data_IF_501896625874
#
_entry.id   IF_501896625874
#
_cell.length_a   1.000
_cell.length_b   1.000
_cell.length_c   1.000
_cell.angle_alpha   90.00
_cell.angle_beta   90.00
_cell.angle_gamma   90.00
#
_symmetry.space_group_name_H-M   'P 1'
#
loop_
_entity.id
_entity.type
_entity.pdbx_description
1 polymer ?
#
# COMPACT_ATOMS: atom_id res chain seq x y z
N UNK A 1 10.60 -20.86 -24.68
CA UNK A 1 9.87 -21.51 -23.76
C UNK A 1 9.20 -19.69 -23.14
N UNK A 2 7.67 -19.66 -23.48
CA UNK A 2 7.26 -17.92 -23.29
C UNK A 2 6.38 -18.22 -22.38
N UNK A 3 6.58 -18.54 -20.94
CA UNK A 3 6.15 -18.64 -19.62
C UNK A 3 6.47 -17.57 -18.63
N UNK A 4 6.95 -16.34 -18.51
CA UNK A 4 7.07 -15.46 -18.11
C UNK A 4 6.55 -14.13 -17.76
N UNK A 5 5.24 -14.32 -18.29
CA UNK A 5 4.33 -12.96 -18.03
C UNK A 5 3.28 -12.87 -17.24
N UNK A 6 3.11 -13.86 -16.70
CA UNK A 6 1.54 -13.91 -16.06
C UNK A 6 1.67 -14.05 -14.33
N UNK A 7 2.66 -14.17 -14.26
CA UNK A 7 2.48 -14.44 -12.46
C UNK A 7 3.06 -12.73 -12.16
N UNK A 8 3.32 -11.79 -12.60
CA UNK A 8 4.17 -10.14 -12.24
C UNK A 8 2.45 -9.16 -12.48
N UNK A 9 1.47 -10.03 -12.89
CA UNK A 9 0.04 -8.62 -13.44
C UNK A 9 -0.41 -9.03 -11.91
N UNK A 10 -0.94 -10.36 -11.55
CA UNK A 10 -1.77 -10.15 -10.45
C UNK A 10 -1.30 -9.41 -9.27
N UNK A 11 0.00 -9.56 -9.07
CA UNK A 11 0.69 -8.75 -7.97
C UNK A 11 0.56 -7.62 -7.92
N UNK A 12 0.04 -6.48 -8.79
CA UNK A 12 -0.27 -5.27 -9.14
C UNK A 12 -1.68 -4.61 -8.92
N UNK A 13 -2.02 -5.00 -8.38
CA UNK A 13 -4.03 -4.72 -8.30
C UNK A 13 -3.98 -4.32 -6.63
N UNK A 14 -4.94 -3.21 -6.55
CA UNK A 14 -4.97 -3.25 -4.99
C UNK A 14 -6.04 -4.04 -4.42
N UNK A 15 -6.08 -4.47 -3.51
CA UNK A 15 -6.58 -5.34 -3.40
C UNK A 15 -8.05 -5.16 -2.39
N UNK A 16 -8.55 -3.61 -2.55
CA UNK A 16 -9.40 -3.15 -1.72
C UNK A 16 -10.05 -2.40 -3.11
N UNK A 17 -9.64 -2.32 -3.79
CA UNK A 17 -10.43 -1.87 -4.75
C UNK A 17 -10.52 -2.17 -6.23
N UNK A 18 -9.46 -3.05 -6.13
CA UNK A 18 -9.31 -4.24 -7.61
C UNK A 18 -8.18 -3.45 -9.04
N UNK A 19 -8.30 -1.79 -8.52
CA UNK A 19 -7.30 -1.20 -9.45
C UNK A 19 -6.22 -1.65 -10.18
N UNK A 20 -5.94 -1.82 -11.26
CA UNK A 20 -4.28 -1.62 -11.21
C UNK A 20 -3.70 -0.84 -11.14
N UNK A 21 -2.49 -1.06 -10.19
CA UNK A 21 -1.24 -0.12 -9.79
C UNK A 21 0.36 -0.18 -10.46
N UNK A 22 0.91 0.75 -10.67
CA UNK A 22 2.02 0.05 -10.90
C UNK A 22 3.11 -0.68 -10.30
N UNK A 23 4.54 -0.99 -10.79
CA UNK A 23 5.20 -1.99 -9.67
C UNK A 23 6.13 -0.84 -8.91
N UNK A 24 6.29 0.62 -9.36
CA UNK A 24 6.89 1.31 -8.52
C UNK A 24 5.94 1.81 -7.62
N UNK A 25 4.45 1.92 -7.53
CA UNK A 25 3.69 1.89 -6.19
C UNK A 25 3.36 1.20 -5.52
N UNK A 26 4.14 -0.48 -6.17
CA UNK A 26 3.83 -1.72 -5.50
C UNK A 26 4.98 -1.58 -4.23
N UNK A 27 6.25 -0.96 -4.61
CA UNK A 27 7.48 -1.19 -3.63
C UNK A 27 7.64 0.25 -3.23
N UNK A 28 6.53 1.12 -2.93
CA UNK A 28 7.02 2.65 -2.22
C UNK A 28 5.53 2.49 -0.93
N UNK A 29 4.10 2.05 -1.52
CA UNK A 29 3.52 1.84 -0.64
C UNK A 29 2.72 0.40 -0.35
N UNK A 30 3.03 -0.33 -1.15
CA UNK A 30 3.01 -1.67 -0.85
C UNK A 30 3.78 -2.52 0.82
N UNK A 31 3.20 -3.52 0.82
CA UNK A 31 3.86 -4.23 1.88
C UNK A 31 3.43 -6.04 1.54
N UNK A 32 4.32 -6.31 1.68
CA UNK A 32 5.07 -8.09 1.28
C UNK A 32 4.72 -8.31 -0.55
N UNK A 33 4.42 -7.06 -1.57
CA UNK A 33 4.53 -7.28 -2.85
C UNK A 33 2.94 -6.88 -2.98
N UNK A 34 2.34 -7.18 -1.75
CA UNK A 34 0.47 -6.02 -2.04
C UNK A 34 0.28 -4.94 -1.63
N UNK A 35 -0.47 -4.59 -2.12
CA UNK A 35 -1.33 -3.22 -1.60
C UNK A 35 -2.81 -3.30 -1.48
N UNK A 36 -3.07 -2.74 -0.30
CA UNK A 36 -4.13 -2.50 0.11
C UNK A 36 -5.14 -1.00 0.01
N UNK A 37 -4.29 -0.21 -0.83
CA UNK A 37 -4.82 1.07 -0.83
C UNK A 37 -4.64 1.82 -2.36
N UNK A 38 -5.14 2.32 -2.97
CA UNK A 38 -4.78 3.05 -4.35
C UNK A 38 -4.61 4.64 -4.48
N UNK A 39 -4.41 5.22 -5.48
CA UNK A 39 -5.23 6.46 -5.77
C UNK A 39 -6.38 6.77 -6.06
N UNK A 40 -7.03 5.45 -5.98
CA UNK A 40 -8.78 5.46 -6.61
C UNK A 40 -9.44 5.57 -5.63
N UNK A 41 -9.20 4.88 -3.84
CA UNK A 41 -9.86 4.76 -3.05
C UNK A 41 -9.01 5.34 -1.51
N UNK A 42 -8.05 5.84 -2.05
CA UNK A 42 -7.24 6.16 -1.33
C UNK A 42 -7.06 8.12 -1.27
N UNK A 43 -6.76 8.88 -0.92
CA UNK A 43 -6.50 10.25 -0.74
C UNK A 43 -4.58 10.24 -0.88
N UNK A 44 -4.18 11.25 -1.54
CA UNK A 44 -2.67 11.27 -1.28
C UNK A 44 -2.07 11.37 0.21
N UNK A 45 -2.94 11.95 0.72
CA UNK A 45 -2.24 12.35 2.47
C UNK A 45 -2.88 10.54 2.95
N UNK A 46 -3.18 10.24 2.50
CA UNK A 46 -4.17 8.75 3.72
C UNK A 46 -2.45 7.86 2.57
N UNK A 47 -2.23 8.18 1.86
CA UNK A 47 -0.56 7.02 1.18
C UNK A 47 0.28 7.75 1.69
N UNK A 48 0.64 8.74 2.05
CA UNK A 48 1.62 9.54 2.81
C UNK A 48 2.18 9.06 4.43
N UNK A 49 1.06 8.70 4.70
CA UNK A 49 0.88 8.42 6.23
C UNK A 49 0.76 6.82 5.81
N UNK A 50 0.88 6.23 5.02
CA UNK A 50 1.11 4.55 4.98
C UNK A 50 -0.03 3.44 4.80
N UNK A 51 -1.22 4.64 4.39
CA UNK A 51 -2.74 3.75 4.65
C UNK A 51 -2.76 2.45 3.34
N UNK A 52 -1.49 2.32 2.56
CA UNK A 52 -2.06 1.91 1.43
C UNK A 52 -1.40 0.47 1.85
N UNK A 53 -0.40 0.52 2.86
CA UNK A 53 -0.09 -0.65 3.54
C UNK A 53 -1.09 -1.14 4.75
N UNK A 54 -1.74 -0.87 5.22
CA UNK A 54 -2.81 -1.42 6.41
C UNK A 54 -3.57 -2.18 5.38
N UNK A 55 -4.30 -3.53 5.82
CA UNK A 55 -5.26 -3.91 5.42
C UNK A 55 -6.20 -3.56 6.24
N UNK A 56 -7.60 -3.35 5.45
CA UNK A 56 -8.38 -2.96 6.25
C UNK A 56 -9.06 -4.45 7.25
N UNK A 57 -8.43 -4.27 8.33
CA UNK A 57 -8.51 -5.56 9.42
C UNK A 57 -9.48 -4.24 10.84
N UNK A 58 -10.94 -5.14 10.31
CA UNK A 58 -11.58 -4.08 10.96
C UNK A 58 -11.37 -4.23 12.69
N UNK A 59 -11.54 -2.74 13.13
CA UNK A 59 -11.73 -2.39 14.39
C UNK A 59 -10.97 -3.56 15.41
N UNK A 60 -10.10 -2.92 16.57
CA UNK A 60 -9.87 -3.05 17.91
C UNK A 60 -8.55 -4.13 17.77
N UNK A 61 -7.37 -3.53 17.75
CA UNK A 61 -6.61 -3.19 18.85
C UNK A 61 -4.99 -2.86 18.09
N UNK A 62 -4.59 -2.12 18.84
CA UNK A 62 -3.45 -2.06 19.21
C UNK A 62 -1.87 -1.96 17.95
N UNK A 63 -2.51 -1.29 16.84
CA UNK A 63 -1.29 -0.51 16.08
C UNK A 63 -0.50 0.43 16.96
N UNK A 64 0.81 0.45 17.85
CA UNK A 64 0.88 1.33 18.33
C UNK A 64 1.03 2.42 17.06
N UNK A 65 0.85 3.57 17.01
CA UNK A 65 1.33 4.18 16.13
C UNK A 65 2.61 5.07 16.56
N UNK A 66 3.62 4.32 15.20
CA UNK A 66 5.09 4.80 15.61
C UNK A 66 4.94 6.14 15.05
N UNK A 67 5.03 6.77 16.12
CA UNK A 67 4.59 8.16 15.79
C UNK A 67 6.30 8.62 15.37
N UNK A 68 7.08 8.87 14.09
CA UNK A 68 7.92 9.16 13.69
C UNK A 68 8.37 10.65 14.27
N UNK A 69 9.25 11.11 14.77
CA UNK A 69 9.62 12.63 14.83
C UNK A 69 9.71 13.20 14.35
N UNK A 70 8.73 13.84 13.68
CA UNK A 70 8.98 14.99 12.64
C UNK A 70 10.26 16.20 13.50
N UNK A 71 11.31 15.77 12.31
CA UNK A 71 12.83 16.54 13.12
C UNK A 71 12.59 17.97 13.07
N UNK A 72 12.71 18.64 14.30
CA UNK A 72 13.22 19.96 14.83
C UNK A 72 12.47 20.96 14.50
N UNK A 73 12.05 21.49 15.51
CA UNK A 73 11.94 23.24 16.12
C UNK A 73 13.10 23.64 16.63
N UNK A 74 13.42 24.80 16.55
CA UNK A 74 14.80 25.39 17.09
C UNK A 74 13.91 26.18 17.82
#
# INVERSE_FOLDING_TARGET
>A
MSERTTSTNSNRRCERCGAAVSKQFVRVFGFDNTVHGCLNCLTRTQLAVGEAALREESDETGATRVKWPARGSP
#
